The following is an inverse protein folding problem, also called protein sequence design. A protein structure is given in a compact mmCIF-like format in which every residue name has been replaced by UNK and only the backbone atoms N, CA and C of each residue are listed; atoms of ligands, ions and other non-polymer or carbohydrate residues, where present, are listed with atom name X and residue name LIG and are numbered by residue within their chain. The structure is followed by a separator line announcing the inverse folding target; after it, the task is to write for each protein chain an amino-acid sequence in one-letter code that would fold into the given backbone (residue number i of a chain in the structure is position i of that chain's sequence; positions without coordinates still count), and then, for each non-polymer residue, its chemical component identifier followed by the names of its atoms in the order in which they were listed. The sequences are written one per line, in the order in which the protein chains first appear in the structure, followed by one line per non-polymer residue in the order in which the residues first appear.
data_IF_482361645515
#
_entry.id   IF_482361645515
#
_cell.length_a   1.000
_cell.length_b   1.000
_cell.length_c   1.000
_cell.angle_alpha   90.00
_cell.angle_beta   90.00
_cell.angle_gamma   90.00
#
_symmetry.space_group_name_H-M   'P 1'
#
loop_
_entity.id
_entity.type
_entity.pdbx_description
1 polymer ?
#
# COMPACT_ATOMS: atom_id res chain seq x y z
N UNK A 1 10.54 16.59 -18.56
CA UNK A 1 9.25 16.71 -18.55
C UNK A 1 9.37 15.21 -19.42
N UNK A 2 9.60 13.59 -18.60
CA UNK A 2 9.40 12.79 -19.38
C UNK A 2 7.76 12.78 -20.08
N UNK A 3 7.83 12.62 -21.14
CA UNK A 3 6.29 11.96 -21.57
C UNK A 3 6.16 10.64 -20.95
N UNK A 4 4.44 11.48 -20.51
CA UNK A 4 3.32 10.44 -20.08
C UNK A 4 3.32 9.54 -20.38
N UNK A 5 3.73 8.38 -20.37
CA UNK A 5 3.27 6.62 -20.57
C UNK A 5 2.05 6.82 -21.04
N UNK A 6 1.55 6.69 -22.35
CA UNK A 6 0.11 6.21 -22.57
C UNK A 6 0.08 5.40 -22.27
N UNK A 7 -1.36 5.25 -21.75
CA UNK A 7 -2.27 3.81 -21.73
C UNK A 7 -3.34 3.69 -22.29
N UNK A 8 -3.37 2.61 -23.27
CA UNK A 8 -4.23 2.08 -23.97
C UNK A 8 -5.41 1.01 -23.46
N UNK A 9 -6.88 1.52 -23.23
CA UNK A 9 -7.92 1.20 -22.56
C UNK A 9 -8.61 0.25 -24.11
N UNK A 10 -8.09 0.11 -24.91
CA UNK A 10 -8.63 -0.94 -26.15
C UNK A 10 -7.64 -2.02 -25.96
N UNK A 11 -6.32 -2.35 -25.18
CA UNK A 11 -5.55 -3.37 -25.12
C UNK A 11 -5.86 -4.44 -23.90
N UNK A 12 -6.71 -5.18 -24.17
CA UNK A 12 -6.68 -6.16 -23.08
C UNK A 12 -6.02 -7.38 -23.04
N UNK A 13 -5.13 -7.36 -23.16
CA UNK A 13 -4.03 -8.09 -23.06
C UNK A 13 -2.41 -7.71 -22.28
N UNK A 14 -2.83 -6.67 -21.74
CA UNK A 14 -1.96 -5.84 -20.65
C UNK A 14 -1.93 -6.83 -19.84
N UNK A 15 -0.77 -6.64 -18.82
CA UNK A 15 -0.12 -7.06 -17.35
C UNK A 15 0.42 -5.65 -16.64
N UNK A 16 -0.50 -4.62 -15.93
CA UNK A 16 0.18 -3.77 -15.52
C UNK A 16 0.97 -4.33 -14.27
N UNK A 17 2.22 -3.25 -14.14
CA UNK A 17 3.04 -3.33 -12.89
C UNK A 17 2.57 -2.60 -12.09
N UNK A 18 2.91 -2.65 -10.59
CA UNK A 18 2.71 -1.65 -9.79
C UNK A 18 3.85 -0.39 -10.11
N UNK A 19 4.87 -0.03 -10.74
CA UNK A 19 5.04 1.40 -11.02
C UNK A 19 4.28 1.90 -12.07
N UNK A 20 3.31 0.92 -13.21
CA UNK A 20 2.39 1.61 -14.02
C UNK A 20 0.79 1.62 -13.24
N UNK A 21 0.79 1.01 -12.12
CA UNK A 21 -0.10 1.71 -11.61
C UNK A 21 0.06 3.23 -10.39
N UNK A 22 0.72 2.97 -9.81
CA UNK A 22 1.43 4.72 -9.71
C UNK A 22 1.24 5.52 -10.43
N UNK A 23 1.75 5.33 -11.85
CA UNK A 23 1.68 6.36 -13.46
C UNK A 23 0.42 6.43 -13.58
N UNK A 24 -0.87 5.58 -13.26
CA UNK A 24 -2.06 5.62 -13.96
C UNK A 24 -2.51 6.65 -12.65
N UNK A 25 -2.78 6.47 -11.39
CA UNK A 25 -2.77 7.64 -10.41
C UNK A 25 -2.01 8.88 -10.51
N UNK A 26 -0.83 9.11 -10.59
CA UNK A 26 -0.59 10.85 -11.20
C UNK A 26 -1.37 11.13 -12.27
N UNK A 27 -1.14 10.36 -13.31
CA UNK A 27 -2.37 10.93 -14.64
C UNK A 27 -3.67 11.15 -14.03
N UNK A 28 -4.31 10.44 -13.41
CA UNK A 28 -5.88 10.30 -12.81
C UNK A 28 -5.88 11.96 -11.53
N UNK A 29 -4.88 12.21 -11.15
CA UNK A 29 -4.74 13.31 -10.61
C UNK A 29 -3.96 14.73 -11.18
N UNK A 30 -3.22 14.02 -11.76
CA UNK A 30 -2.52 15.54 -12.79
C UNK A 30 -3.57 16.79 -13.45
N UNK A 31 -3.06 17.65 -13.86
CA UNK A 31 -3.94 18.62 -14.63
C UNK A 31 -4.19 18.37 -15.73
N UNK A 32 -5.80 18.29 -15.88
CA UNK A 32 -6.31 17.55 -17.22
C UNK A 32 -6.63 16.14 -16.85
N UNK A 33 -6.44 15.42 -15.32
CA UNK A 33 -6.71 14.10 -15.28
C UNK A 33 -8.53 14.13 -15.31
N UNK A 34 -8.76 12.85 -13.80
CA UNK A 34 -10.09 13.00 -14.04
C UNK A 34 -10.64 13.68 -12.48
N UNK A 35 -11.26 14.93 -12.97
CA UNK A 35 -11.93 15.69 -11.77
C UNK A 35 -12.47 15.34 -10.70
N UNK A 36 -13.20 13.75 -10.23
CA UNK A 36 -13.65 13.49 -9.28
C UNK A 36 -12.04 12.69 -8.33
N UNK A 37 -10.93 12.57 -9.07
CA UNK A 37 -9.74 12.21 -8.23
C UNK A 37 -9.16 13.02 -7.92
N UNK A 38 -8.57 14.23 -8.57
CA UNK A 38 -8.08 15.11 -8.22
C UNK A 38 -8.92 16.31 -6.97
N UNK A 39 -10.35 15.98 -6.83
CA UNK A 39 -10.73 16.83 -5.40
C UNK A 39 -10.77 15.73 -4.35
N UNK A 40 -10.09 14.38 -4.34
CA UNK A 40 -10.11 13.46 -3.23
C UNK A 40 -8.72 14.67 -2.56
N UNK A 41 -9.37 14.39 -1.00
CA UNK A 41 -8.55 14.57 0.22
C UNK A 41 -7.44 13.37 1.34
N UNK A 42 -7.08 13.74 1.54
CA UNK A 42 -7.67 12.33 2.82
C UNK A 42 -8.37 12.52 3.82
N UNK A 43 -9.09 13.62 4.16
CA UNK A 43 -10.58 13.27 4.65
C UNK A 43 -11.70 13.04 3.78
N UNK A 44 -11.16 13.03 2.68
CA UNK A 44 -12.49 12.31 1.75
C UNK A 44 -12.47 11.01 1.34
N UNK A 45 -11.18 10.25 1.85
CA UNK A 45 -10.89 8.96 1.20
C UNK A 45 -11.13 7.72 2.33
N UNK A 46 -11.21 8.42 3.48
CA UNK A 46 -11.40 7.70 5.39
C UNK A 46 -12.36 6.47 5.22
N UNK A 47 -13.35 7.29 4.30
CA UNK A 47 -14.96 6.31 4.53
C UNK A 47 -14.22 5.18 3.20
N UNK A 48 -13.74 5.28 2.33
CA UNK A 48 -13.75 4.45 1.58
C UNK A 48 -12.75 3.50 2.14
N UNK A 49 -11.47 3.53 2.86
CA UNK A 49 -10.56 2.76 3.30
C UNK A 49 -11.00 2.31 4.21
N UNK A 50 -12.15 2.67 4.99
CA UNK A 50 -12.67 1.76 6.22
C UNK A 50 -13.54 0.26 5.86
N UNK A 51 -14.26 1.02 4.60
CA UNK A 51 -15.45 0.24 3.18
C UNK A 51 -14.62 -0.95 2.75
N UNK A 52 -13.10 -0.92 2.43
CA UNK A 52 -12.51 -1.29 1.42
C UNK A 52 -11.88 -2.52 2.47
N UNK A 53 -11.53 -2.49 3.50
CA UNK A 53 -10.63 -2.84 4.32
C UNK A 53 -12.06 -3.67 5.31
N UNK A 54 -13.06 -3.28 5.42
CA UNK A 54 -14.16 -4.43 5.76
C UNK A 54 -14.78 -5.22 4.65
N UNK A 55 -14.67 -4.79 3.14
CA UNK A 55 -14.99 -5.94 2.16
C UNK A 55 -13.89 -6.75 2.06
N UNK A 56 -12.37 -6.39 2.46
CA UNK A 56 -11.29 -7.66 2.50
C UNK A 56 -11.49 -8.91 3.66
N UNK A 57 -12.35 -8.18 5.07
CA UNK A 57 -12.84 -8.97 5.85
C UNK A 57 -13.59 -9.61 5.53
N UNK A 58 -14.81 -9.20 4.64
CA UNK A 58 -15.74 -10.02 4.85
C UNK A 58 -15.79 -11.39 3.48
N UNK A 59 -14.97 -11.00 2.20
CA UNK A 59 -14.29 -11.89 1.28
C UNK A 59 -13.45 -13.15 2.14
N UNK A 60 -12.53 -12.75 3.44
CA UNK A 60 -11.81 -13.62 3.90
C UNK A 60 -12.86 -14.90 4.56
N UNK A 61 -13.67 -14.27 5.43
CA UNK A 61 -14.78 -14.95 6.24
C UNK A 61 -15.94 -15.90 5.02
N UNK A 62 -15.87 -15.13 3.98
CA UNK A 62 -16.69 -16.20 3.14
C UNK A 62 -16.06 -16.84 1.82
N UNK A 63 -14.40 -16.85 2.22
CA UNK A 63 -13.52 -17.85 1.74
C UNK A 63 -13.60 -17.54 -0.06
N UNK A 64 -14.08 -16.27 -0.27
CA UNK A 64 -13.69 -15.31 -1.37
C UNK A 64 -12.01 -15.28 -2.28
N UNK A 65 -11.80 -16.33 -2.69
CA UNK A 65 -10.62 -16.03 -3.71
C UNK A 65 -10.36 -14.55 -4.54
N UNK A 66 -11.87 -14.65 -5.09
CA UNK A 66 -12.05 -14.08 -6.69
C UNK A 66 -12.45 -12.35 -5.90
N UNK A 67 -13.54 -12.28 -4.72
CA UNK A 67 -13.74 -10.89 -3.92
C UNK A 67 -12.18 -10.69 -3.19
N UNK A 68 -11.89 -11.25 -2.38
CA UNK A 68 -10.47 -11.24 -2.07
C UNK A 68 -9.28 -10.42 -2.85
N UNK A 69 -9.20 -10.82 -4.10
CA UNK A 69 -7.89 -10.27 -4.98
C UNK A 69 -8.51 -8.88 -5.09
N UNK A 70 -9.98 -8.80 -5.36
CA UNK A 70 -10.36 -7.51 -6.10
C UNK A 70 -10.19 -6.37 -5.07
N UNK A 71 -10.92 -6.83 -3.54
CA UNK A 71 -11.07 -5.82 -2.41
C UNK A 71 -9.87 -5.70 -1.75
N UNK A 72 -8.37 -6.19 -1.80
CA UNK A 72 -7.34 -6.27 -1.52
C UNK A 72 -6.26 -5.03 -2.81
N UNK A 73 -6.94 -5.04 -3.81
CA UNK A 73 -6.81 -4.20 -4.69
C UNK A 73 -6.74 -2.67 -4.87
N UNK A 74 -8.21 -2.78 -3.91
CA UNK A 74 -9.11 -1.49 -3.61
C UNK A 74 -8.36 -0.87 -2.35
N UNK A 75 -8.05 -1.77 -1.30
CA UNK A 75 -7.19 -1.05 -0.48
C UNK A 75 -5.59 -0.58 -0.78
N UNK A 76 -5.07 -1.31 -1.78
CA UNK A 76 -4.08 -0.65 -2.38
C UNK A 76 -3.88 0.71 -3.16
N UNK A 77 -5.38 0.79 -3.96
CA UNK A 77 -5.51 2.07 -4.57
C UNK A 77 -5.45 3.18 -3.37
N UNK A 78 -6.21 2.79 -2.50
CA UNK A 78 -6.51 4.22 -1.40
C UNK A 78 -5.15 4.44 -0.42
N UNK A 79 -4.07 3.08 -0.47
CA UNK A 79 -2.49 3.48 -0.04
C UNK A 79 -1.80 4.36 -1.13
N UNK A 80 -1.86 3.92 -2.42
CA UNK A 80 -1.53 5.14 -3.90
C UNK A 80 -1.90 6.21 -3.98
N UNK A 81 -3.39 6.71 -3.74
CA UNK A 81 -4.22 8.11 -3.88
C UNK A 81 -3.48 8.88 -2.30
N UNK A 82 -3.64 8.26 -1.47
CA UNK A 82 -3.22 8.79 -0.26
C UNK A 82 -1.09 9.61 -0.52
N UNK A 83 -0.66 8.74 -1.11
CA UNK A 83 0.80 8.68 -1.29
C UNK A 83 0.76 9.79 -2.26
N UNK A 84 0.03 9.28 -3.35
CA UNK A 84 0.21 10.60 -4.34
C UNK A 84 -0.25 12.07 -3.78
N UNK A 85 -1.30 12.37 -3.15
CA UNK A 85 -1.95 13.46 -2.11
C UNK A 85 -0.81 14.35 -1.53
N UNK A 86 -0.18 13.14 -0.66
CA UNK A 86 0.95 13.82 -0.16
C UNK A 86 2.18 14.15 -0.71
N UNK A 87 2.52 13.59 -2.00
CA UNK A 87 3.87 14.04 -2.65
C UNK A 87 3.24 15.00 -3.42
N UNK A 88 2.06 14.91 -3.56
CA UNK A 88 1.55 16.59 -3.89
C UNK A 88 1.73 17.67 -3.78
N UNK A 89 1.80 17.55 -2.03
CA UNK A 89 1.88 18.29 -0.73
C UNK A 89 3.64 18.30 -0.30
N UNK A 90 4.01 17.91 -0.95
CA UNK A 90 5.72 17.79 -0.75
C UNK A 90 6.24 17.35 0.54
N UNK A 91 5.15 16.25 1.04
CA UNK A 91 5.19 15.91 2.10
C UNK A 91 6.03 14.73 2.62
N UNK A 92 4.84 13.56 1.72
CA UNK A 92 6.19 12.25 1.46
C UNK A 92 5.39 11.50 0.25
N UNK A 93 6.19 10.16 -0.37
CA UNK A 93 6.11 9.45 -1.76
C UNK A 93 5.72 7.80 -1.08
N UNK A 94 5.42 7.42 -2.34
CA UNK A 94 5.01 5.93 -2.32
C UNK A 94 6.39 5.60 -2.05
N UNK A 95 7.12 5.88 -2.21
CA UNK A 95 9.01 5.37 -1.87
C UNK A 95 9.25 5.30 -0.42
N UNK A 96 8.67 6.32 0.04
CA UNK A 96 9.16 6.39 1.64
C UNK A 96 8.19 5.61 2.80
N UNK A 97 6.77 5.56 1.89
CA UNK A 97 5.53 4.07 2.42
C UNK A 97 6.17 2.98 2.44
N UNK A 98 7.15 2.52 1.25
CA UNK A 98 7.40 1.46 0.82
C UNK A 98 9.15 1.57 1.62
N UNK A 99 9.78 2.05 1.68
CA UNK A 99 10.97 2.63 2.66
C UNK A 99 10.44 2.02 4.33
N UNK A 100 9.45 2.76 4.62
CA UNK A 100 8.81 2.72 5.79
C UNK A 100 8.60 1.14 6.25
N UNK A 101 7.63 0.71 5.92
CA UNK A 101 7.14 -0.76 5.61
C UNK A 101 8.28 -1.81 5.92
N UNK A 102 9.18 -1.54 4.63
CA UNK A 102 10.44 -2.50 4.33
C UNK A 102 11.51 -2.46 5.61
N UNK A 103 11.88 -1.14 5.95
CA UNK A 103 12.98 -1.35 6.92
C UNK A 103 12.29 -2.33 8.81
N UNK A 104 11.07 -1.57 8.79
CA UNK A 104 10.29 -2.17 9.53
C UNK A 104 10.29 -3.60 9.50
N UNK A 105 10.26 -4.38 8.31
CA UNK A 105 9.81 -5.64 8.40
C UNK A 105 11.13 -6.50 8.02
N UNK A 106 12.43 -5.88 7.64
CA UNK A 106 13.60 -6.37 7.96
C UNK A 106 14.13 -6.40 8.81
N UNK A 107 13.66 -5.13 10.02
CA UNK A 107 14.76 -4.89 11.19
C UNK A 107 13.97 -6.00 12.18
N UNK A 108 12.90 -6.39 12.20
CA UNK A 108 11.69 -6.81 13.01
C UNK A 108 12.18 -8.75 12.60
N UNK A 109 12.59 -9.27 11.71
CA UNK A 109 12.56 -10.52 11.30
C UNK A 109 14.15 -10.93 11.39
N UNK A 110 14.89 -10.56 12.27
CA UNK A 110 16.13 -11.05 11.90
C UNK A 110 16.66 -12.54 12.03
N UNK A 111 15.75 -13.16 11.95
CA UNK A 111 15.81 -14.61 12.03
C UNK A 111 15.33 -14.68 10.76
N UNK A 112 14.96 -14.13 9.67
CA UNK A 112 14.47 -13.97 8.43
C UNK A 112 16.39 -13.69 7.62
N UNK A 113 16.26 -12.59 8.41
CA UNK A 113 17.39 -11.61 7.22
C UNK A 113 18.55 -11.68 8.27
N UNK A 114 18.85 -12.44 8.97
CA UNK A 114 20.04 -12.18 10.16
C UNK A 114 20.22 -13.83 10.30
N UNK A 115 20.93 -13.48 11.55
CA UNK A 115 21.39 -14.93 11.92
C UNK A 115 20.51 -15.02 13.35
N UNK A 116 19.91 -14.49 13.96
CA UNK A 116 18.87 -14.55 15.15
C UNK A 116 17.91 -16.64 14.57
N UNK A 117 17.92 -17.06 15.29
CA UNK A 117 17.35 -18.90 15.38
C UNK A 117 16.62 -18.65 16.17
N UNK A 118 15.19 -19.20 15.49
CA UNK A 118 13.61 -19.38 16.30
C UNK A 118 13.48 -20.29 15.67
N UNK A 119 12.40 -21.45 16.74
CA UNK A 119 12.28 -22.88 16.26
C UNK A 119 11.01 -22.85 16.90
N UNK A 120 9.69 -21.63 16.80
CA UNK A 120 8.55 -22.17 16.88
C UNK A 120 8.15 -20.68 16.37
N UNK A 121 6.83 -20.66 16.05
CA UNK A 121 6.04 -19.44 15.52
C UNK A 121 6.29 -18.48 17.42
N UNK A 122 5.55 -19.50 18.09
CA UNK A 122 5.49 -18.68 19.43
C UNK A 122 7.03 -17.84 19.87
N UNK A 123 8.28 -18.38 19.60
CA UNK A 123 9.49 -17.95 20.06
C UNK A 123 9.52 -16.66 19.22
N UNK A 124 8.94 -16.50 17.38
CA UNK A 124 9.11 -15.68 16.69
C UNK A 124 8.12 -14.15 16.95
N UNK A 125 6.77 -14.76 17.50
CA UNK A 125 5.98 -13.46 17.99
C UNK A 125 6.89 -13.03 18.65
N UNK A 126 7.66 -13.38 20.50
CA UNK A 126 7.90 -13.13 21.42
C UNK A 126 8.83 -12.17 20.93
N UNK A 127 9.64 -12.76 20.04
CA UNK A 127 10.51 -11.60 19.48
C UNK A 127 9.89 -10.76 18.49
N UNK A 128 8.91 -10.54 17.82
CA UNK A 128 8.50 -9.64 17.07
C UNK A 128 8.18 -8.44 18.11
N UNK A 129 7.30 -9.18 19.54
CA UNK A 129 6.84 -8.42 20.58
C UNK A 129 8.09 -7.22 21.05
N UNK A 130 9.25 -8.51 21.44
CA UNK A 130 10.27 -7.50 21.99
C UNK A 130 10.78 -6.46 21.55
N UNK A 131 11.08 -6.53 20.14
CA UNK A 131 11.50 -5.63 19.19
C UNK A 131 10.69 -4.28 19.35
N UNK A 132 9.45 -4.45 18.76
CA UNK A 132 8.63 -3.90 18.53
C UNK A 132 8.40 -2.60 20.00
N UNK A 133 8.81 -3.40 21.27
CA UNK A 133 8.61 -2.76 22.86
C UNK A 133 10.16 -1.49 22.54
N UNK A 134 11.24 -2.45 22.14
CA UNK A 134 12.04 -1.99 22.51
C UNK A 134 12.46 -0.27 21.18
N UNK A 135 11.48 -0.42 20.21
CA UNK A 135 11.60 0.95 19.35
C UNK A 135 10.90 1.75 19.67
N UNK A 136 9.36 1.83 20.53
CA UNK A 136 8.43 2.37 20.69
C UNK A 136 9.49 3.07 22.38
N UNK A 137 10.28 2.86 23.09
CA UNK A 137 11.05 3.48 23.97
C UNK A 137 12.18 4.04 23.69
N UNK A 138 12.55 4.18 22.26
CA UNK A 138 13.25 5.04 21.74
C UNK A 138 12.75 6.25 21.03
N UNK A 139 11.53 6.29 20.94
CA UNK A 139 10.55 7.14 19.95
C UNK A 139 10.32 8.27 21.01
#
# INVERSE_FOLDING_TARGET
MSENKKFDYNDTNIKYSFDDFIEIIAQLRAPGGCPWDIKQTHESLKKCLIEESGEVIDAIDNKDDVNLCEELGDVLLQVVMHAQIAAEEGRFTIDDVIQGVSEKMVRRHPHVFGDVKVSSPEESLALWQEIKKKEKAEE
#
